data_IF_166423519889
#
_entry.id   IF_166423519889
#
_cell.length_a   1.000
_cell.length_b   1.000
_cell.length_c   1.000
_cell.angle_alpha   90.00
_cell.angle_beta   90.00
_cell.angle_gamma   90.00
#
_symmetry.space_group_name_H-M   'P 1'
#
loop_
_entity.id
_entity.type
_entity.pdbx_description
1 polymer ?
#
# COMPACT_ATOMS: atom_id res chain seq x y z
N UNK A 1 17.34 27.65 -0.36
CA UNK A 1 17.55 26.45 -0.04
C UNK A 1 17.17 25.89 1.38
N UNK A 2 15.67 25.60 1.01
CA UNK A 2 15.06 24.57 2.71
C UNK A 2 15.84 23.52 2.77
N UNK A 3 16.37 23.67 4.02
CA UNK A 3 16.95 22.77 4.97
C UNK A 3 16.30 21.61 5.19
N UNK A 4 16.45 20.70 4.34
CA UNK A 4 15.75 19.00 4.72
C UNK A 4 16.00 18.32 5.98
N UNK A 5 15.26 18.68 7.23
CA UNK A 5 15.05 18.04 8.30
C UNK A 5 15.36 16.73 8.22
N UNK A 6 16.65 16.22 8.99
CA UNK A 6 16.77 15.41 9.04
C UNK A 6 15.99 14.22 10.01
N UNK A 7 15.57 14.65 10.67
CA UNK A 7 14.95 13.85 11.94
C UNK A 7 13.53 13.61 11.22
N UNK A 8 13.23 12.29 11.27
CA UNK A 8 12.28 10.84 10.51
C UNK A 8 11.24 11.58 11.32
N UNK A 9 11.08 11.82 12.71
CA UNK A 9 9.98 12.12 13.30
C UNK A 9 9.14 13.47 12.69
N UNK A 10 9.78 13.96 12.14
CA UNK A 10 9.20 15.83 11.36
C UNK A 10 8.89 15.29 10.07
N UNK A 11 8.72 13.70 9.42
CA UNK A 11 8.27 13.39 8.02
C UNK A 11 6.96 14.00 8.47
N UNK A 12 5.91 14.96 7.47
CA UNK A 12 5.00 14.87 7.71
C UNK A 12 4.17 13.60 7.23
N UNK A 13 2.72 14.00 7.96
CA UNK A 13 1.64 13.11 7.77
C UNK A 13 0.28 13.81 7.59
N UNK A 14 -0.41 13.66 6.88
CA UNK A 14 -1.81 14.93 6.63
C UNK A 14 -3.03 14.29 7.60
N UNK A 15 -3.22 15.65 8.70
CA UNK A 15 -4.26 15.82 9.50
C UNK A 15 -5.45 14.96 9.15
N UNK A 16 -5.87 15.07 7.42
CA UNK A 16 -6.59 14.20 6.99
C UNK A 16 -6.79 12.84 7.20
N UNK A 17 -5.40 12.25 7.74
CA UNK A 17 -5.88 10.87 8.17
C UNK A 17 -6.20 10.45 9.08
N UNK A 18 -6.43 11.88 9.98
CA UNK A 18 -6.93 11.72 11.37
C UNK A 18 -6.37 11.69 12.70
N UNK A 19 -6.56 10.76 13.87
CA UNK A 19 -5.19 10.39 14.97
C UNK A 19 -4.07 9.67 14.92
N UNK A 20 -3.34 10.45 14.58
CA UNK A 20 -1.90 9.65 14.60
C UNK A 20 -1.79 9.19 16.10
N UNK A 21 -1.20 7.67 16.24
CA UNK A 21 -0.51 7.18 17.37
C UNK A 21 0.37 6.01 17.18
N UNK A 22 1.47 5.79 17.49
CA UNK A 22 2.41 4.51 17.26
C UNK A 22 1.40 3.17 18.30
N UNK A 23 1.26 2.06 17.51
CA UNK A 23 0.84 0.92 17.76
C UNK A 23 1.95 -0.12 17.96
N UNK A 24 2.22 -0.74 19.27
CA UNK A 24 2.83 -1.65 19.48
C UNK A 24 2.21 -3.15 19.44
N UNK A 25 3.11 -3.80 18.10
CA UNK A 25 2.75 -5.39 18.17
C UNK A 25 3.33 -6.09 18.43
N UNK A 26 3.33 -7.62 18.42
CA UNK A 26 4.46 -8.75 18.90
C UNK A 26 5.56 -8.29 17.79
N UNK A 27 5.42 -8.76 16.47
CA UNK A 27 6.32 -8.40 15.87
C UNK A 27 7.15 -6.70 15.50
N UNK A 28 6.72 -6.17 16.16
CA UNK A 28 7.55 -4.61 16.17
C UNK A 28 6.15 -2.99 16.48
N UNK A 29 6.92 -2.16 16.24
CA UNK A 29 6.24 -0.59 16.02
C UNK A 29 5.73 -0.14 14.83
N UNK A 30 4.18 0.30 14.76
CA UNK A 30 4.16 0.99 13.29
C UNK A 30 2.75 2.17 13.87
N UNK A 31 3.56 3.41 12.95
CA UNK A 31 2.20 4.22 13.27
C UNK A 31 1.12 4.05 12.30
N UNK A 32 -0.32 4.25 13.10
CA UNK A 32 -1.52 3.85 12.77
C UNK A 32 -2.26 5.85 13.07
N UNK A 33 -3.20 5.92 11.87
CA UNK A 33 -4.12 6.82 11.94
C UNK A 33 -5.64 6.34 12.11
N UNK A 34 -6.30 6.97 12.28
CA UNK A 34 -7.42 6.35 13.17
C UNK A 34 -8.66 7.99 12.70
N UNK A 35 -10.10 7.94 11.97
CA UNK A 35 -10.86 8.97 11.61
C UNK A 35 -12.26 7.99 11.02
N UNK A 36 -12.96 8.67 11.66
CA UNK A 36 -14.24 8.56 11.54
C UNK A 36 -15.01 7.38 12.73
N UNK A 37 -16.22 7.02 12.50
CA UNK A 37 -16.87 5.73 13.84
C UNK A 37 -17.83 4.64 12.29
N UNK A 38 -17.72 3.49 13.31
CA UNK A 38 -18.81 2.56 12.02
C UNK A 38 -18.05 1.74 11.96
N UNK A 39 -18.26 1.02 10.78
CA UNK A 39 -17.73 -0.38 10.10
C UNK A 39 -16.16 -0.17 9.46
N UNK A 40 -15.21 -0.82 10.13
CA UNK A 40 -13.86 -0.56 9.73
C UNK A 40 -13.64 -0.92 8.47
N UNK A 41 -12.36 0.03 8.05
CA UNK A 41 -11.92 0.04 6.51
C UNK A 41 -10.50 0.06 7.08
N UNK A 42 -9.26 -0.58 6.96
CA UNK A 42 -8.29 -1.24 6.90
C UNK A 42 -7.42 -0.48 5.54
N UNK A 43 -6.87 0.69 5.42
CA UNK A 43 -6.15 1.23 4.17
C UNK A 43 -4.40 0.65 4.03
N UNK A 44 -3.88 -0.13 3.08
CA UNK A 44 -2.73 -0.93 2.67
C UNK A 44 -2.26 -0.10 1.81
N UNK A 45 -1.10 0.89 2.00
CA UNK A 45 -0.07 1.38 1.22
C UNK A 45 1.10 0.40 -0.09
N UNK A 46 1.05 0.71 -1.02
CA UNK A 46 2.71 0.58 -1.75
C UNK A 46 3.67 0.67 -1.25
N UNK A 47 4.86 -0.03 -1.98
CA UNK A 47 6.12 0.32 -1.97
C UNK A 47 6.53 1.46 -2.12
N UNK A 48 7.53 2.37 -1.29
CA UNK A 48 7.81 3.77 -1.41
C UNK A 48 7.39 4.64 -1.11
N UNK A 49 5.47 4.42 -0.76
CA UNK A 49 4.44 5.23 -0.31
C UNK A 49 4.46 5.19 1.23
N UNK A 50 3.25 5.83 1.43
CA UNK A 50 2.79 5.41 2.89
C UNK A 50 1.72 6.16 3.22
N UNK A 51 0.76 6.09 4.38
CA UNK A 51 -0.20 6.10 4.63
C UNK A 51 -0.60 7.29 3.79
N UNK A 52 0.08 8.74 3.50
CA UNK A 52 -0.48 10.02 3.13
C UNK A 52 -1.13 9.83 1.41
N UNK A 53 -0.79 8.38 1.15
CA UNK A 53 -1.25 8.03 -0.21
C UNK A 53 -3.17 8.17 -0.06
N UNK A 54 -3.71 7.84 0.78
CA UNK A 54 -4.65 7.94 1.35
C UNK A 54 -5.52 9.01 2.07
N UNK A 55 -4.70 10.30 2.09
CA UNK A 55 -4.98 11.61 2.84
C UNK A 55 -6.33 12.46 1.87
N UNK A 56 -6.27 11.42 0.10
CA UNK A 56 -7.79 12.95 -0.02
C UNK A 56 -8.66 11.60 -0.14
N UNK A 57 -8.48 9.99 0.11
CA UNK A 57 -9.93 9.44 0.20
C UNK A 57 -10.60 8.71 1.44
N UNK A 58 -9.59 9.11 2.94
CA UNK A 58 -10.12 8.85 3.92
C UNK A 58 -10.82 10.08 4.33
N UNK A 59 -10.54 11.65 4.54
CA UNK A 59 -12.03 11.96 4.71
C UNK A 59 -13.33 11.81 3.97
N UNK A 60 -13.71 11.22 2.59
CA UNK A 60 -14.61 10.58 1.60
C UNK A 60 -15.45 9.29 2.52
N UNK A 61 -14.30 8.87 3.12
CA UNK A 61 -14.62 7.41 3.28
C UNK A 61 -15.16 7.38 5.14
N UNK A 62 -14.98 8.72 6.08
CA UNK A 62 -14.70 8.91 7.05
C UNK A 62 -16.15 9.43 7.30
N UNK A 63 -16.88 10.20 6.67
CA UNK A 63 -18.65 10.18 7.16
C UNK A 63 -19.17 8.75 7.23
N UNK A 64 -18.67 7.77 7.04
CA UNK A 64 -19.53 6.27 7.13
C UNK A 64 -19.03 5.28 7.78
N UNK A 65 -17.59 5.27 8.10
CA UNK A 65 -16.54 4.27 8.15
C UNK A 65 -15.83 4.57 9.06
N UNK A 66 -15.60 4.01 10.39
CA UNK A 66 -14.10 4.22 10.90
C UNK A 66 -12.76 3.48 9.78
N UNK A 67 -12.15 4.56 9.36
CA UNK A 67 -11.23 4.35 8.35
C UNK A 67 -9.37 4.39 9.21
N UNK A 68 -8.97 3.17 9.63
CA UNK A 68 -7.29 3.46 10.04
C UNK A 68 -7.01 2.96 8.66
N UNK A 69 -5.85 3.89 8.43
CA UNK A 69 -4.28 3.29 7.92
C UNK A 69 -2.85 3.45 8.44
N UNK A 70 -1.86 2.54 8.23
CA UNK A 70 -1.11 2.10 8.47
C UNK A 70 0.22 2.42 7.79
N UNK A 71 1.53 2.91 8.30
CA UNK A 71 2.54 2.79 7.77
C UNK A 71 3.63 1.44 7.62
N UNK A 72 3.35 0.69 6.58
CA UNK A 72 3.83 -0.63 6.82
C UNK A 72 5.50 -0.26 6.22
N UNK A 73 6.33 -0.81 6.91
CA UNK A 73 8.23 -1.22 6.49
C UNK A 73 8.36 -0.97 5.07
N UNK A 74 7.80 -0.40 4.33
CA UNK A 74 7.93 0.16 2.90
C UNK A 74 9.09 0.70 2.29
N UNK A 75 9.60 1.53 3.09
CA UNK A 75 10.90 2.45 3.13
C UNK A 75 10.64 4.19 3.36
N UNK A 76 9.08 3.81 3.55
CA UNK A 76 8.21 5.29 3.71
C UNK A 76 7.71 5.52 5.12
N UNK A 77 7.91 4.33 5.80
CA UNK A 77 7.65 4.81 7.25
C UNK A 77 8.80 4.97 8.40
N UNK A 78 8.94 5.94 9.68
CA UNK A 78 9.14 6.91 10.51
C UNK A 78 9.63 5.68 11.67
N UNK A 79 9.18 4.76 11.97
CA UNK A 79 9.86 3.39 12.53
C UNK A 79 10.49 2.29 12.23
N UNK A 80 11.75 2.37 12.85
CA UNK A 80 12.40 0.89 11.63
C UNK A 80 12.11 -0.31 12.35
N UNK A 81 12.14 -1.18 11.95
CA UNK A 81 11.82 -2.45 12.43
C UNK A 81 13.39 -3.61 12.07
N UNK A 82 14.50 -4.02 12.65
CA UNK A 82 15.23 -4.06 12.66
C UNK A 82 15.00 -6.24 12.87
N UNK A 83 14.45 -6.56 13.17
CA UNK A 83 13.99 -7.90 14.22
C UNK A 83 12.86 -7.82 13.19
N UNK A 84 11.60 -7.28 12.84
CA UNK A 84 10.44 -7.97 12.33
C UNK A 84 10.69 -8.51 10.55
N UNK A 85 9.91 -9.45 10.56
CA UNK A 85 9.79 -10.19 9.28
C UNK A 85 8.66 -9.18 8.12
N UNK A 86 9.39 -8.63 7.38
CA UNK A 86 9.30 -8.15 6.33
C UNK A 86 9.39 -7.98 5.11
N UNK A 87 9.25 -9.72 4.85
CA UNK A 87 9.21 -10.31 3.14
C UNK A 87 7.79 -10.14 2.98
N UNK A 88 7.08 -10.65 2.08
CA UNK A 88 5.55 -9.92 1.87
C UNK A 88 4.80 -11.10 2.79
N UNK A 89 5.09 -12.23 3.64
CA UNK A 89 4.51 -12.82 4.28
C UNK A 89 4.67 -12.35 6.00
N UNK A 90 5.70 -11.78 5.98
CA UNK A 90 5.56 -11.03 7.35
C UNK A 90 4.72 -9.49 7.67
N UNK A 91 5.06 -9.08 6.69
CA UNK A 91 4.30 -7.73 6.10
C UNK A 91 2.50 -8.20 6.30
N UNK A 92 1.96 -9.39 5.62
CA UNK A 92 0.87 -9.79 6.05
C UNK A 92 0.57 -10.34 7.70
N UNK A 93 1.55 -10.84 7.87
CA UNK A 93 1.67 -10.94 9.70
C UNK A 93 1.67 -9.45 10.49
N UNK A 94 2.12 -8.42 9.99
CA UNK A 94 2.20 -7.24 10.60
C UNK A 94 0.70 -6.75 10.51
N UNK A 95 -0.34 -6.75 9.55
CA UNK A 95 -1.47 -6.06 9.30
C UNK A 95 -2.79 -7.23 10.12
N UNK A 96 -2.48 -8.73 10.06
CA UNK A 96 -3.29 -9.23 10.74
C UNK A 96 -3.23 -8.69 12.01
N UNK A 97 -1.71 -8.79 12.60
CA UNK A 97 -1.65 -8.19 14.28
C UNK A 97 -2.09 -6.69 14.63
N UNK A 98 -2.16 -5.81 13.49
CA UNK A 98 -2.46 -4.76 13.45
C UNK A 98 -4.17 -4.74 14.03
N UNK A 99 -5.02 -5.65 13.31
CA UNK A 99 -6.43 -6.02 12.62
C UNK A 99 -6.69 -6.23 14.73
N UNK A 100 -5.92 -7.23 15.07
CA UNK A 100 -6.19 -7.83 16.43
C UNK A 100 -5.82 -6.82 17.57
N UNK A 101 -4.83 -6.35 17.78
CA UNK A 101 -4.33 -4.74 18.44
C UNK A 101 -5.38 -4.03 18.60
N UNK A 102 -6.16 -3.85 17.61
CA UNK A 102 -6.96 -2.66 17.60
C UNK A 102 -8.21 -3.05 17.86
N UNK A 103 -8.93 -4.85 17.66
CA UNK A 103 -10.20 -5.09 17.89
C UNK A 103 -10.70 -4.38 16.76
N UNK A 104 -10.78 -4.50 15.61
CA UNK A 104 -11.33 -3.81 14.56
C UNK A 104 -12.34 -4.90 14.22
N UNK A 105 -12.15 -6.31 14.19
CA UNK A 105 -13.17 -7.39 13.78
C UNK A 105 -13.09 -7.30 12.28
N UNK A 106 -13.89 -8.37 11.98
CA UNK A 106 -13.55 -8.68 10.22
C UNK A 106 -13.78 -6.92 9.79
N UNK A 107 -12.53 -6.32 9.08
CA UNK A 107 -12.58 -5.15 8.24
C UNK A 107 -12.55 -5.46 6.67
N UNK A 108 -13.13 -4.23 6.13
CA UNK A 108 -13.23 -3.99 4.55
C UNK A 108 -11.71 -3.51 3.98
N UNK A 109 -10.89 -4.38 4.13
CA UNK A 109 -9.27 -4.80 3.56
C UNK A 109 -9.24 -3.63 1.98
N UNK A 110 -8.40 -3.12 2.14
CA UNK A 110 -7.76 -2.28 1.00
C UNK A 110 -6.90 -2.01 0.88
N UNK A 111 -6.60 -2.79 -0.49
CA UNK A 111 -4.92 -2.66 -1.09
C UNK A 111 -4.24 -1.73 -2.05
N UNK A 112 -3.09 -1.20 -2.46
CA UNK A 112 -3.02 -0.28 -3.36
C UNK A 112 -1.62 -0.50 -3.95
N UNK A 113 -1.44 -0.96 -4.84
CA UNK A 113 0.14 -2.11 -5.40
C UNK A 113 0.69 -2.76 -4.66
N UNK A 114 1.61 -2.77 -3.71
CA UNK A 114 2.44 -3.51 -3.36
C UNK A 114 1.23 -4.18 -1.91
N UNK A 115 1.17 -3.35 -1.26
CA UNK A 115 -0.69 -3.16 -0.54
C UNK A 115 -1.46 -3.98 -0.91
N UNK A 116 -1.72 -4.43 -2.22
CA UNK A 116 -2.72 -5.11 -2.74
C UNK A 116 -2.01 -6.27 -2.43
N UNK A 117 -1.04 -7.04 -2.90
CA UNK A 117 -0.28 -8.65 -2.53
C UNK A 117 -0.17 -8.76 -1.35
N UNK A 118 -0.21 -7.66 -0.12
CA UNK A 118 -0.43 -8.12 1.33
C UNK A 118 -2.25 -7.78 2.02
N UNK A 119 -2.86 -7.61 1.42
CA UNK A 119 -4.03 -8.13 1.56
C UNK A 119 -4.54 -8.99 1.18
N UNK A 120 -4.22 -9.93 -0.16
CA UNK A 120 -4.19 -11.12 -0.83
C UNK A 120 -3.63 -12.06 0.16
N UNK A 121 -2.73 -12.17 0.62
CA UNK A 121 -2.15 -12.90 1.83
C UNK A 121 -2.89 -12.70 3.26
N UNK A 122 -3.21 -11.94 3.81
CA UNK A 122 -4.20 -11.58 4.90
C UNK A 122 -5.08 -12.44 4.59
N UNK A 123 -5.93 -12.30 3.69
CA UNK A 123 -7.09 -13.10 3.38
C UNK A 123 -6.88 -14.55 2.41
N UNK A 124 -5.88 -14.87 2.40
CA UNK A 124 -5.67 -16.50 2.29
C UNK A 124 -5.28 -17.02 3.65
N UNK A 125 -4.89 -16.29 4.89
CA UNK A 125 -4.41 -16.67 5.96
C UNK A 125 -5.28 -16.47 7.43
N UNK A 126 -5.98 -15.55 7.17
CA UNK A 126 -6.94 -14.90 8.34
C UNK A 126 -8.34 -14.72 7.29
N UNK A 127 -8.82 -15.15 6.56
CA UNK A 127 -10.22 -14.63 6.11
C UNK A 127 -11.25 -14.47 6.77
N UNK A 128 -10.91 -14.83 8.24
CA UNK A 128 -12.17 -14.53 9.26
C UNK A 128 -11.47 -12.79 9.77
N UNK A 129 -10.71 -12.20 9.30
CA UNK A 129 -10.38 -11.15 9.65
C UNK A 129 -11.27 -10.05 8.42
N UNK A 130 -11.58 -10.53 7.27
CA UNK A 130 -11.71 -9.69 6.12
C UNK A 130 -12.96 -9.79 6.18
N UNK A 131 -14.48 -8.90 5.95
CA UNK A 131 -15.13 -9.02 6.12
C UNK A 131 -15.10 -8.52 3.92
N UNK A 132 -14.72 -7.72 3.97
CA UNK A 132 -14.46 -7.81 2.27
C UNK A 132 -12.91 -7.34 1.96
N UNK A 133 -12.84 -7.23 0.46
CA UNK A 133 -11.81 -7.05 -0.23
C UNK A 133 -11.90 -6.30 -0.88
N UNK A 134 -11.06 -5.07 -1.33
CA UNK A 134 -10.85 -4.15 -1.99
C UNK A 134 -9.45 -3.87 -2.62
N UNK A 135 -9.26 -4.12 -3.97
CA UNK A 135 -7.93 -4.03 -4.62
C UNK A 135 -7.55 -3.56 -5.46
N UNK A 136 -6.66 -2.14 -5.72
CA UNK A 136 -7.06 -1.08 -6.60
C UNK A 136 -5.57 -1.01 -7.25
N UNK A 137 -5.88 -1.65 -8.68
CA UNK A 137 -4.36 -1.85 -9.27
C UNK A 137 -3.07 -2.07 -8.79
N UNK A 138 -2.82 -3.49 -8.28
CA UNK A 138 -1.97 -4.03 -7.84
C UNK A 138 -0.97 -5.75 -8.13
N UNK A 139 0.14 -5.91 -7.56
CA UNK A 139 0.59 -7.22 -8.20
C UNK A 139 -0.01 -8.74 -7.91
N UNK A 140 -0.41 -9.43 -9.00
CA UNK A 140 -0.69 -10.37 -9.05
C UNK A 140 0.13 -11.37 -9.94
N UNK A 141 -0.51 -12.95 -9.43
CA UNK A 141 0.04 -13.89 -10.33
C UNK A 141 2.08 -13.85 -10.76
N UNK A 142 2.37 -13.77 -11.83
CA UNK A 142 3.75 -13.90 -12.63
C UNK A 142 4.31 -12.28 -12.07
N UNK A 143 3.44 -11.14 -11.88
CA UNK A 143 3.43 -9.94 -12.01
C UNK A 143 4.03 -9.19 -10.87
N UNK A 144 5.27 -9.80 -9.98
CA UNK A 144 5.56 -9.53 -8.72
C UNK A 144 7.07 -9.33 -8.76
N UNK A 145 8.04 -8.36 -8.17
CA UNK A 145 7.38 -6.69 -9.01
C UNK A 145 7.52 -7.07 -10.09
N UNK A 146 6.75 -5.94 -10.77
CA UNK A 146 6.54 -5.45 -12.43
C UNK A 146 8.48 -5.63 -12.76
N UNK A 147 8.46 -6.20 -14.00
CA UNK A 147 9.49 -5.66 -14.72
C UNK A 147 10.62 -4.78 -14.73
N UNK A 148 9.78 -3.35 -14.78
CA UNK A 148 10.42 -2.07 -14.75
C UNK A 148 10.32 -1.97 -13.84
N UNK A 149 10.45 -2.34 -12.54
CA UNK A 149 10.72 -2.05 -11.09
C UNK A 149 12.33 -3.49 -10.75
N UNK A 150 12.44 -4.28 -11.28
CA UNK A 150 13.25 -5.55 -11.32
C UNK A 150 15.33 -4.49 -11.13
N UNK A 151 15.53 -3.33 -11.00
CA UNK A 151 16.81 -2.23 -10.52
C UNK A 151 16.38 -2.23 -9.20
N UNK A 152 15.01 -2.02 -8.82
CA UNK A 152 14.93 -2.12 -6.80
C UNK A 152 15.63 -3.28 -6.51
N UNK A 153 15.29 -4.80 -7.17
CA UNK A 153 16.09 -5.69 -6.45
C UNK A 153 17.09 -5.90 -6.48
N UNK A 154 17.81 -5.23 -7.94
CA UNK A 154 19.38 -5.49 -8.14
C UNK A 154 20.03 -4.35 -6.88
N UNK A 155 19.73 -2.75 -7.08
CA UNK A 155 20.31 -2.44 -5.83
C UNK A 155 19.59 -2.94 -4.08
N UNK A 156 18.81 -3.74 -4.11
CA UNK A 156 19.02 -4.44 -2.73
C UNK A 156 20.00 -5.26 -2.29
N UNK A 157 20.57 -6.10 -3.94
CA UNK A 157 21.90 -6.56 -3.45
C UNK A 157 23.03 -6.28 -3.55
N UNK A 158 23.51 -5.23 -4.60
CA UNK A 158 24.80 -4.93 -5.02
C UNK A 158 24.75 -3.62 -3.37
N UNK A 159 26.26 -3.47 -3.13
CA UNK A 159 26.92 -2.85 -2.48
C UNK A 159 26.71 -1.31 -2.96
N UNK A 160 26.23 -0.58 -1.71
CA UNK A 160 25.97 0.86 -2.07
C UNK A 160 24.86 1.16 -2.87
N UNK A 161 23.49 0.03 -3.44
CA UNK A 161 22.77 -0.01 -4.32
C UNK A 161 21.71 1.16 -3.50
N UNK A 162 21.10 0.39 -2.56
CA UNK A 162 20.66 1.13 -1.78
C UNK A 162 20.63 2.61 -1.37
N UNK A 163 21.87 3.00 -0.86
CA UNK A 163 22.29 4.31 -1.12
C UNK A 163 22.76 5.36 -2.25
N UNK A 164 23.13 5.15 -2.97
CA UNK A 164 22.20 5.39 -4.17
C UNK A 164 21.33 5.75 -4.93
N UNK A 165 19.78 5.05 -4.74
CA UNK A 165 18.73 4.68 -4.71
C UNK A 165 18.33 6.37 -4.03
N UNK A 166 18.62 5.77 -2.86
CA UNK A 166 17.82 6.95 -1.60
C UNK A 166 18.88 8.21 -2.25
N UNK A 167 19.69 8.28 -2.27
CA UNK A 167 20.51 9.83 -2.91
C UNK A 167 19.46 10.12 -4.04
N UNK A 168 19.29 9.28 -4.91
CA UNK A 168 18.55 9.55 -5.88
C UNK A 168 17.14 9.98 -5.69
N UNK A 169 16.27 9.59 -4.87
CA UNK A 169 15.24 9.97 -4.60
C UNK A 169 14.99 11.21 -3.73
N UNK A 170 16.17 12.34 -3.37
CA UNK A 170 16.28 13.49 -2.77
C UNK A 170 15.79 14.40 -3.65
N UNK A 171 16.33 14.05 -4.85
CA UNK A 171 16.00 15.22 -5.93
C UNK A 171 14.05 14.58 -6.30
N UNK A 172 13.29 15.73 -6.80
CA UNK A 172 12.43 15.84 -6.99
C UNK A 172 11.84 15.85 -8.52
N UNK A 173 12.77 15.83 -9.34
CA UNK A 173 12.95 15.62 -10.38
C UNK A 173 13.18 14.45 -11.29
N UNK A 174 13.66 13.35 -9.97
CA UNK A 174 13.92 12.01 -10.48
C UNK A 174 12.69 11.10 -10.01
N UNK A 175 12.01 11.83 -8.91
CA UNK A 175 10.79 11.32 -8.28
C UNK A 175 9.86 11.47 -9.58
N UNK A 176 10.13 12.31 -10.47
CA UNK A 176 8.87 12.39 -11.30
C UNK A 176 8.85 11.84 -12.77
N UNK A 177 10.53 11.17 -12.95
CA UNK A 177 10.93 10.09 -14.11
C UNK A 177 9.89 8.97 -13.94
N UNK A 178 10.01 8.10 -14.86
CA UNK A 178 8.90 6.99 -15.37
C UNK A 178 9.36 5.65 -14.48
N UNK A 179 10.38 5.72 -14.20
CA UNK A 179 10.61 4.46 -13.47
C UNK A 179 10.47 4.84 -11.81
N UNK A 180 10.08 5.96 -11.38
CA UNK A 180 9.73 6.24 -9.91
C UNK A 180 8.37 6.76 -9.85
N UNK A 181 7.58 7.82 -9.73
CA UNK A 181 6.50 7.82 -9.68
C UNK A 181 5.93 8.50 -10.75
N UNK A 182 6.78 8.94 -11.36
CA UNK A 182 6.04 9.28 -13.13
C UNK A 182 4.92 8.88 -14.05
N UNK A 183 5.12 7.66 -13.87
CA UNK A 183 4.30 6.40 -14.36
C UNK A 183 3.47 5.45 -13.76
N UNK A 184 3.57 5.92 -12.06
CA UNK A 184 2.50 5.46 -11.38
C UNK A 184 1.70 5.98 -11.23
N UNK A 185 1.22 7.99 -11.33
CA UNK A 185 0.25 8.22 -11.17
C UNK A 185 0.41 9.73 -12.23
N UNK A 186 -0.84 9.67 -12.98
CA UNK A 186 -1.10 10.52 -13.94
C UNK A 186 -1.00 11.90 -13.63
N UNK A 187 -1.09 12.08 -12.68
CA UNK A 187 -1.08 13.53 -11.93
C UNK A 187 0.17 13.68 -11.03
N UNK A 188 0.84 15.25 -11.36
CA UNK A 188 1.64 15.25 -10.67
C UNK A 188 1.54 15.38 -8.97
N UNK A 189 2.27 14.08 -7.97
CA UNK A 189 2.01 14.22 -6.93
C UNK A 189 1.98 15.71 -6.46
N UNK A 190 1.58 15.86 -5.15
CA UNK A 190 2.02 17.23 -3.94
C UNK A 190 3.15 17.54 -3.96
N UNK A 191 3.91 18.35 -3.44
CA UNK A 191 5.63 18.26 -3.27
C UNK A 191 5.34 17.99 -1.97
N UNK A 192 4.69 18.16 -1.02
CA UNK A 192 4.91 17.42 0.42
C UNK A 192 4.48 16.09 0.72
N UNK A 193 3.26 15.80 -0.02
CA UNK A 193 3.53 14.21 0.00
C UNK A 193 4.39 13.49 -0.77
N UNK A 194 4.72 14.19 -1.57
CA UNK A 194 6.28 13.03 -2.53
C UNK A 194 7.42 13.28 -1.84
N UNK A 195 7.47 14.51 -1.17
CA UNK A 195 8.61 14.70 0.40
C UNK A 195 8.70 13.34 0.90
N UNK A 196 7.10 13.42 2.05
CA UNK A 196 6.83 12.63 2.92
C UNK A 196 7.21 10.69 2.02
N UNK A 197 7.22 10.78 1.64
CA UNK A 197 6.93 9.14 0.07
C UNK A 197 8.67 8.84 0.57
N UNK A 198 9.53 9.94 0.19
CA UNK A 198 11.13 9.53 -0.42
C UNK A 198 11.94 10.11 0.86
N UNK A 199 11.57 10.62 1.51
CA UNK A 199 12.31 11.46 2.79
C UNK A 199 13.05 10.06 3.78
N UNK A 200 12.00 9.43 4.46
CA UNK A 200 12.41 8.51 5.05
C UNK A 200 13.65 7.46 5.05
N UNK A 201 13.77 7.20 3.54
CA UNK A 201 14.83 6.30 2.68
C UNK A 201 15.89 7.16 2.67
N UNK A 202 15.80 8.14 1.98
CA UNK A 202 16.80 8.76 1.86
C UNK A 202 17.65 9.41 2.80
N UNK A 203 16.94 9.82 3.72
CA UNK A 203 17.72 10.25 5.01
C UNK A 203 18.04 9.57 6.31
N UNK A 204 17.36 8.23 6.41
CA UNK A 204 17.88 7.02 7.92
C UNK A 204 18.05 5.95 7.07
N UNK A 205 19.29 5.52 7.59
CA UNK A 205 19.61 4.43 7.27
C UNK A 205 19.39 2.91 7.53
N UNK A 206 18.07 2.84 8.99
CA UNK A 206 17.79 1.71 9.47
C UNK A 206 16.45 1.43 8.63
N UNK A 207 15.86 2.69 8.09
CA UNK A 207 14.39 2.54 7.02
C UNK A 207 15.03 1.95 5.77
N UNK A 208 16.50 2.72 5.57
CA UNK A 208 16.88 1.60 4.11
C UNK A 208 17.54 0.14 4.18
N UNK A 209 17.89 0.06 5.42
CA UNK A 209 18.03 -1.38 5.73
C UNK A 209 16.61 -2.43 5.52
N UNK A 210 15.34 -1.74 6.50
CA UNK A 210 14.48 -2.47 6.48
C UNK A 210 13.97 -2.54 4.57
N UNK A 211 13.54 -1.29 3.97
CA UNK A 211 13.78 -1.33 2.54
C UNK A 211 14.27 -2.42 2.06
N UNK A 212 15.65 -2.55 2.32
CA UNK A 212 16.61 -3.07 1.49
C UNK A 212 15.83 -5.18 1.54
N UNK A 213 15.54 -5.12 2.93
CA UNK A 213 14.70 -6.47 3.17
C UNK A 213 13.41 -6.70 2.37
N UNK A 214 12.71 -5.84 2.63
CA UNK A 214 11.52 -5.70 1.66
C UNK A 214 12.16 -5.91 0.34
N UNK A 215 12.54 -5.67 -0.09
CA UNK A 215 13.25 -6.15 -1.55
C UNK A 215 13.76 -7.06 -1.89
N UNK A 216 14.85 -7.70 -0.86
CA UNK A 216 15.21 -8.82 -1.13
C UNK A 216 13.95 -9.93 -0.94
N UNK A 217 13.05 -10.11 -0.35
CA UNK A 217 11.68 -10.60 0.48
C UNK A 217 10.98 -11.14 -1.24
N UNK A 218 10.62 -10.19 -2.04
CA UNK A 218 10.09 -9.87 -2.93
C UNK A 218 10.12 -10.89 -3.95
N UNK A 219 9.41 -11.33 -4.20
CA UNK A 219 8.98 -12.92 -5.06
C UNK A 219 7.53 -13.48 -5.72
N UNK A 220 7.73 -13.46 -6.69
CA UNK A 220 6.38 -13.75 -7.52
C UNK A 220 5.64 -15.13 -6.63
N UNK A 221 6.71 -16.03 -6.07
CA UNK A 221 6.09 -17.46 -5.69
C UNK A 221 4.98 -16.90 -4.27
N UNK A 222 5.21 -15.97 -4.06
CA UNK A 222 4.37 -15.52 -2.56
C UNK A 222 2.65 -15.04 -3.80
N UNK A 223 2.49 -14.48 -4.87
CA UNK A 223 1.76 -14.05 -5.53
C UNK A 223 1.37 -15.27 -6.23
N UNK A 224 1.98 -16.18 -6.39
CA UNK A 224 1.47 -17.62 -7.17
C UNK A 224 0.42 -18.10 -6.15
N UNK A 225 1.41 -18.83 -5.08
CA UNK A 225 0.69 -19.47 -4.35
C UNK A 225 -0.28 -18.83 -3.58
N UNK A 226 -0.32 -17.20 -3.67
CA UNK A 226 -1.57 -16.83 -3.21
C UNK A 226 -3.36 -17.04 -4.15
N UNK A 227 -2.75 -16.78 -5.26
CA UNK A 227 -3.57 -17.26 -6.57
C UNK A 227 -3.93 -18.45 -6.32
N UNK A 228 -3.45 -19.43 -5.75
CA UNK A 228 -4.30 -20.85 -5.65
C UNK A 228 -5.01 -20.40 -4.66
N UNK A 229 -5.17 -19.58 -3.76
CA UNK A 229 -6.36 -19.96 -2.45
C UNK A 229 -7.35 -18.72 -3.06
N UNK A 230 -7.00 -18.03 -4.51
CA UNK A 230 -8.62 -17.27 -4.31
C UNK A 230 -9.60 -18.11 -4.43
N UNK A 231 -10.09 -18.88 -4.55
CA UNK A 231 -11.23 -20.00 -5.07
C UNK A 231 -11.63 -20.02 -3.86
N UNK A 232 -11.18 -19.68 -3.01
CA UNK A 232 -11.37 -20.32 -1.49
C UNK A 232 -11.73 -19.09 -0.36
N UNK A 233 -11.47 -18.13 -1.23
CA UNK A 233 -11.95 -16.89 -0.44
C UNK A 233 -13.45 -16.43 -1.00
N UNK A 234 -14.53 -16.70 0.34
CA UNK A 234 -16.05 -16.85 0.17
C UNK A 234 -16.43 -15.18 0.05
N UNK A 235 -15.67 -14.17 0.23
CA UNK A 235 -16.00 -12.64 0.71
C UNK A 235 -16.07 -11.61 -0.19
N UNK A 236 -16.76 -11.07 -0.44
CA UNK A 236 -17.07 -10.29 -1.55
C UNK A 236 -15.61 -9.53 -2.10
N UNK A 237 -15.39 -9.63 -3.53
CA UNK A 237 -14.22 -8.61 -3.64
C UNK A 237 -14.71 -7.82 -4.60
N UNK A 238 -13.99 -5.92 -4.36
CA UNK A 238 -13.72 -5.16 -5.54
C UNK A 238 -12.36 -4.82 -6.05
N UNK A 239 -12.28 -5.55 -7.62
CA UNK A 239 -10.85 -4.84 -8.30
C UNK A 239 -11.63 -3.45 -8.92
N UNK A 240 -11.25 -2.42 -8.02
CA UNK A 240 -11.48 -0.92 -8.45
C UNK A 240 -9.95 -0.53 -9.15
N UNK A 241 -9.78 -1.11 -10.45
CA UNK A 241 -8.92 -0.76 -11.80
C UNK A 241 -9.34 0.35 -12.17
N UNK A 242 -7.36 0.71 -12.14
CA UNK A 242 -7.28 1.57 -12.94
C UNK A 242 -7.15 1.39 -14.57
N UNK A 243 -8.00 2.02 -15.86
CA UNK A 243 -7.95 1.71 -16.70
C UNK A 243 -6.46 1.79 -17.86
N UNK A 244 -5.79 3.16 -16.97
CA UNK A 244 -4.85 3.44 -18.10
C UNK A 244 -3.48 2.87 -17.25
N UNK A 245 -3.37 2.17 -16.24
CA UNK A 245 -2.44 1.46 -15.41
C UNK A 245 -0.88 1.07 -16.94
N UNK A 246 0.02 1.22 -16.12
CA UNK A 246 1.31 0.76 -17.08
C UNK A 246 1.87 -0.43 -16.48
N UNK A 247 1.56 -0.40 -15.46
CA UNK A 247 2.36 -1.44 -14.38
C UNK A 247 1.36 -3.25 -13.89
N UNK A 248 0.22 -2.88 -13.77
CA UNK A 248 -0.71 -3.61 -13.81
C UNK A 248 -1.72 -3.95 -15.16
N UNK A 249 -1.67 -4.50 -15.57
CA UNK A 249 -2.64 -5.07 -16.63
C UNK A 249 -4.20 -5.37 -16.65
N UNK A 250 -4.91 -4.55 -17.21
CA UNK A 250 -6.58 -4.83 -16.69
C UNK A 250 -6.66 -6.72 -17.12
N UNK A 251 -5.62 -7.14 -17.80
CA UNK A 251 -6.07 -8.53 -18.14
C UNK A 251 -6.20 -9.24 -16.77
N UNK A 252 -5.33 -8.76 -15.67
CA UNK A 252 -4.95 -9.45 -13.80
C UNK A 252 -6.08 -8.99 -13.20
N UNK A 253 -6.87 -7.95 -13.50
CA UNK A 253 -8.37 -7.50 -13.13
C UNK A 253 -9.85 -8.63 -13.54
N UNK A 254 -9.23 -9.00 -14.71
CA UNK A 254 -10.55 -9.79 -15.61
C UNK A 254 -10.27 -11.07 -14.86
N UNK A 255 -8.83 -11.75 -14.53
CA UNK A 255 -8.65 -13.23 -14.31
C UNK A 255 -8.96 -13.22 -12.51
N UNK A 256 -8.69 -12.03 -11.90
CA UNK A 256 -8.87 -12.04 -10.61
C UNK A 256 -10.07 -12.41 -10.20
N UNK A 257 -11.37 -11.52 -11.27
CA UNK A 257 -12.84 -11.42 -11.35
C UNK A 257 -13.05 -13.06 -11.51
N UNK A 258 -12.41 -13.32 -12.34
CA UNK A 258 -12.66 -15.30 -12.31
C UNK A 258 -12.15 -16.13 -11.86
N UNK A 259 -10.93 -16.10 -10.86
CA UNK A 259 -10.42 -16.77 -9.72
C UNK A 259 -11.13 -16.80 -8.36
N UNK A 260 -11.93 -15.57 -8.24
CA UNK A 260 -12.88 -14.62 -7.16
C UNK A 260 -13.82 -15.43 -7.09
N UNK A 261 -14.24 -16.07 -6.48
CA UNK A 261 -16.05 -16.50 -6.44
C UNK A 261 -17.04 -15.14 -6.42
N UNK A 262 -16.87 -14.38 -5.73
CA UNK A 262 -17.69 -13.25 -5.55
C UNK A 262 -16.81 -11.69 -5.57
N UNK A 263 -16.38 -11.93 -7.23
CA UNK A 263 -15.58 -10.58 -7.64
C UNK A 263 -16.22 -9.93 -8.60
N UNK A 264 -16.35 -8.51 -8.58
CA UNK A 264 -16.55 -7.85 -9.46
C UNK A 264 -15.79 -6.45 -10.15
N UNK A 265 -15.58 -6.10 -10.78
CA UNK A 265 -14.87 -4.93 -11.61
C UNK A 265 -15.34 -3.55 -11.70
N UNK A 266 -14.57 -2.65 -11.05
CA UNK A 266 -15.08 -1.52 -11.19
C UNK A 266 -13.82 -0.13 -11.65
N UNK A 267 -14.09 -0.05 -12.78
CA UNK A 267 -12.68 0.89 -13.70
C UNK A 267 -13.18 2.24 -13.28
N UNK A 268 -11.56 2.99 -12.90
CA UNK A 268 -11.18 3.73 -12.64
C UNK A 268 -10.42 4.16 -14.05
N UNK A 269 -11.30 5.40 -14.41
CA UNK A 269 -11.01 6.17 -15.46
C UNK A 269 -10.39 7.36 -15.08
N UNK A 270 -8.99 7.85 -16.25
CA UNK A 270 -8.29 8.95 -15.83
C UNK A 270 -7.23 8.53 -14.33
N UNK A 271 -7.27 7.03 -14.14
CA UNK A 271 -6.21 6.88 -13.09
C UNK A 271 -5.52 5.80 -13.75
N UNK A 272 -3.81 5.73 -13.07
CA UNK A 272 -2.90 5.10 -12.59
C UNK A 272 -2.71 3.93 -11.44
N UNK A 273 -1.99 3.33 -11.43
CA UNK A 273 -1.50 2.55 -10.31
C UNK A 273 -1.59 3.14 -9.09
N UNK A 274 -1.46 4.64 -8.74
CA UNK A 274 -1.27 5.68 -7.29
C UNK A 274 -3.16 6.39 -7.74
N UNK A 275 -4.11 5.32 -8.00
CA UNK A 275 -5.42 5.98 -8.07
C UNK A 275 -5.82 6.60 -6.84
N UNK A 276 -5.34 6.46 -5.62
CA UNK A 276 -5.81 7.98 -4.24
C UNK A 276 -4.60 8.93 -4.87
N UNK A 277 -3.94 9.14 -5.87
CA UNK A 277 -3.12 10.25 -5.98
C UNK A 277 -4.03 10.59 -7.15
N UNK A 278 -4.50 9.95 -8.20
CA UNK A 278 -4.88 10.91 -9.48
C UNK A 278 -6.34 10.42 -8.96
N UNK A 279 -7.42 9.87 -8.64
CA UNK A 279 -8.82 9.81 -8.68
C UNK A 279 -9.50 9.86 -7.68
N UNK A 280 -9.01 10.46 -6.53
CA UNK A 280 -9.55 10.21 -5.30
C UNK A 280 -10.91 9.97 -4.54
N UNK A 281 -11.52 10.64 -5.15
CA UNK A 281 -13.06 11.04 -5.25
C UNK A 281 -13.59 9.75 -5.56
N UNK A 282 -13.29 9.39 -7.40
CA UNK A 282 -14.71 8.47 -8.07
C UNK A 282 -13.89 6.82 -6.98
N UNK A 283 -12.45 6.69 -6.46
CA UNK A 283 -12.25 5.51 -5.48
C UNK A 283 -12.68 5.36 -4.57
N UNK A 284 -13.10 6.83 -3.89
CA UNK A 284 -13.51 6.42 -2.46
C UNK A 284 -15.19 6.44 -2.65
N UNK A 285 -15.76 6.64 -3.96
CA UNK A 285 -17.05 6.20 -3.85
C UNK A 285 -17.34 5.21 -4.29
N UNK A 286 -16.40 4.25 -5.01
CA UNK A 286 -16.34 2.81 -5.18
C UNK A 286 -16.20 1.94 -4.35
N UNK A 287 -15.18 2.57 -3.48
CA UNK A 287 -15.45 1.77 -2.11
C UNK A 287 -16.24 1.74 -1.35
N UNK A 288 -16.95 3.52 -0.94
CA UNK A 288 -18.46 3.11 0.13
C UNK A 288 -19.34 2.32 -0.50
N UNK A 289 -19.69 2.75 -2.41
CA UNK A 289 -20.77 1.96 -2.26
C UNK A 289 -20.88 0.29 -2.46
N UNK A 290 -19.43 -0.14 -2.44
CA UNK A 290 -19.05 -1.75 -1.99
C UNK A 290 -19.42 -2.12 -0.76
N UNK A 291 -18.70 -1.41 -0.03
CA UNK A 291 -18.78 -1.45 1.31
C UNK A 291 -20.16 -1.34 1.80
N UNK A 292 -21.09 -0.72 1.89
CA UNK A 292 -22.52 -0.24 1.88
C UNK A 292 -23.43 -1.25 1.42
N UNK A 293 -22.43 -2.29 0.56
CA UNK A 293 -23.28 -3.46 -0.09
C UNK A 293 -24.84 -3.17 -1.02
N UNK A 294 -24.19 -2.01 -1.52
CA UNK A 294 -25.04 -1.15 -3.04
C UNK A 294 -24.28 -2.31 -3.96
N UNK A 295 -25.62 -2.55 -4.38
CA UNK A 295 -25.27 -3.04 -6.24
C UNK A 295 -24.80 -2.73 -7.30
#
# INVERSE_FOLDING_TARGET
MTTISTDIRAVWRDSSLGTERELRLPSGSLHVFDRGSGDPILLIHGLVVNANLWRAVVPELAHAFRCVTIDLPFGSHRISMPGTPVDPPGLAGLVIETIEAMDLGPVTLVGNDSGGVVCQLVAARRPDLVARMVLTSCDAYDNFPPKTFAYLKLAARVPAGMAILAAALRFPAIRALPIAYGWLSRVRIDRRASDSYALPVAVTRDIRDDLRRVLRGLDKRHTRSTAETFADFDRPVLLAWSEDDRFFPTQHAHRMAADYPDARIHWIPGARTLSPEDEPAALADAIVAFAAGAE
#
